data_IF_772233211825
#
_entry.id   IF_772233211825
#
_cell.length_a   1.000
_cell.length_b   1.000
_cell.length_c   1.000
_cell.angle_alpha   90.00
_cell.angle_beta   90.00
_cell.angle_gamma   90.00
#
_symmetry.space_group_name_H-M   'P 1'
#
loop_
_entity.id
_entity.type
_entity.pdbx_description
1 polymer ?
#
# COMPACT_ATOMS: atom_id res chain seq x y z
N UNK A 1 -2.09 -3.51 12.78
CA UNK A 1 -2.35 -3.98 13.78
C UNK A 1 -1.13 -3.60 14.12
N UNK A 2 -0.99 -3.13 15.72
CA UNK A 2 0.86 -2.99 16.45
C UNK A 2 -0.52 -3.34 17.76
N UNK A 3 0.58 -4.01 18.43
CA UNK A 3 0.88 -4.73 19.80
C UNK A 3 -0.83 -5.08 19.47
N UNK A 4 -1.21 -4.02 20.62
CA UNK A 4 -3.01 -4.29 21.34
C UNK A 4 -4.05 -3.39 20.30
N UNK A 5 -3.66 -2.36 19.24
CA UNK A 5 -4.26 -1.50 18.61
C UNK A 5 -4.86 -2.31 17.45
N UNK A 6 -5.92 -2.00 16.71
CA UNK A 6 -6.34 -2.28 15.33
C UNK A 6 -7.09 -1.20 15.19
N UNK A 7 -7.04 -0.57 13.88
CA UNK A 7 -7.34 0.66 12.71
C UNK A 7 -8.38 -0.43 12.34
N UNK A 8 -9.26 0.28 11.65
CA UNK A 8 -10.43 -0.46 10.36
C UNK A 8 -11.11 0.82 9.70
N UNK A 9 -10.69 0.70 8.44
CA UNK A 9 -10.78 1.82 8.07
C UNK A 9 -12.31 1.83 7.36
N UNK A 10 -13.43 3.13 7.32
CA UNK A 10 -15.09 3.10 6.70
C UNK A 10 -14.83 4.09 5.69
N UNK A 11 -14.57 3.97 4.34
CA UNK A 11 -14.06 5.36 3.78
C UNK A 11 -15.52 5.60 3.04
N UNK A 12 -16.43 4.88 2.82
CA UNK A 12 -17.74 5.02 2.92
C UNK A 12 -18.57 5.72 3.63
N UNK A 13 -18.41 5.44 4.79
CA UNK A 13 -19.27 6.04 6.29
C UNK A 13 -19.66 7.56 5.79
N UNK A 14 -21.06 7.86 6.10
CA UNK A 14 -21.64 9.22 6.08
C UNK A 14 -21.61 10.03 4.74
N UNK A 15 -21.86 9.20 4.15
CA UNK A 15 -21.93 9.93 2.19
C UNK A 15 -20.32 10.28 1.92
N UNK A 16 -19.41 8.76 2.19
CA UNK A 16 -18.06 8.78 1.38
C UNK A 16 -17.29 9.83 1.71
N UNK A 17 -17.33 10.61 3.25
CA UNK A 17 -16.49 11.57 3.92
C UNK A 17 -15.52 10.31 4.92
N UNK A 18 -16.08 9.38 5.23
CA UNK A 18 -15.10 8.43 5.86
C UNK A 18 -14.95 8.73 7.01
N UNK A 19 -14.27 7.21 7.62
CA UNK A 19 -13.79 7.22 8.85
C UNK A 19 -13.11 5.88 9.30
N UNK A 20 -12.45 6.10 10.86
CA UNK A 20 -11.74 5.17 10.86
C UNK A 20 -12.59 4.93 12.74
N UNK A 21 -11.88 3.44 12.59
CA UNK A 21 -13.01 3.00 14.18
C UNK A 21 -11.12 2.06 14.41
N UNK A 22 -11.46 2.57 15.81
CA UNK A 22 -10.12 2.12 16.70
C UNK A 22 -10.63 0.98 17.58
N UNK A 23 -10.07 -0.09 18.05
CA UNK A 23 -9.80 -0.99 18.59
C UNK A 23 -9.32 -1.56 19.47
N UNK A 24 -9.25 -1.80 20.78
CA UNK A 24 -8.41 -2.51 22.04
C UNK A 24 -8.28 -3.40 22.09
N UNK A 25 -7.16 -4.58 21.92
CA UNK A 25 -6.94 -5.81 21.90
C UNK A 25 -6.70 -5.99 23.65
N UNK A 26 -7.12 -7.40 24.55
CA UNK A 26 -6.89 -7.72 24.97
C UNK A 26 -7.43 -9.34 25.54
N UNK A 27 -5.89 -10.11 25.39
CA UNK A 27 -6.60 -11.40 25.45
C UNK A 27 -7.02 -11.86 23.60
N UNK A 28 -7.83 -12.61 23.77
CA UNK A 28 -8.59 -12.92 22.63
C UNK A 28 -10.22 -12.05 22.29
N UNK A 29 -9.89 -11.03 22.87
CA UNK A 29 -11.17 -9.44 22.68
C UNK A 29 -10.62 -8.48 22.45
N UNK A 30 -11.24 -7.91 21.43
CA UNK A 30 -11.48 -6.57 20.74
C UNK A 30 -12.40 -5.55 21.34
N UNK A 31 -12.45 -4.36 21.21
CA UNK A 31 -13.46 -3.40 22.03
C UNK A 31 -12.59 -2.01 21.27
N UNK A 32 -14.01 -1.69 20.45
CA UNK A 32 -14.14 -0.57 20.17
C UNK A 32 -14.18 0.75 21.10
N UNK A 33 -12.67 1.45 20.97
CA UNK A 33 -12.42 2.30 21.72
C UNK A 33 -12.66 3.63 21.28
N UNK A 34 -12.88 4.01 20.34
CA UNK A 34 -13.12 5.38 19.22
C UNK A 34 -13.51 4.84 17.78
N UNK A 35 -14.01 6.40 17.36
CA UNK A 35 -14.46 6.74 16.26
C UNK A 35 -14.23 7.73 16.05
N UNK A 36 -13.22 8.15 14.74
CA UNK A 36 -12.56 8.90 14.01
C UNK A 36 -13.18 9.94 12.63
N UNK A 37 -13.88 10.47 12.77
CA UNK A 37 -14.36 10.80 11.04
C UNK A 37 -13.26 12.05 10.44
N UNK A 38 -13.64 11.86 9.43
CA UNK A 38 -12.95 13.08 8.58
C UNK A 38 -13.37 14.45 9.65
N UNK A 39 -11.74 14.95 9.61
CA UNK A 39 -11.79 16.13 10.55
C UNK A 39 -12.31 17.44 9.35
N UNK A 40 -12.44 17.53 8.24
CA UNK A 40 -13.16 18.39 7.39
C UNK A 40 -14.48 18.10 7.20
N UNK A 41 -14.92 17.43 7.47
CA UNK A 41 -16.21 17.22 7.40
C UNK A 41 -16.42 16.99 5.73
N UNK A 42 -15.50 16.90 5.18
CA UNK A 42 -15.83 16.81 3.40
C UNK A 42 -16.67 15.33 2.56
N UNK A 43 -17.57 15.64 2.00
CA UNK A 43 -18.36 14.73 0.83
C UNK A 43 -17.34 13.97 -0.24
N UNK A 44 -16.93 12.82 -0.12
CA UNK A 44 -16.23 11.80 -1.02
C UNK A 44 -14.43 12.40 -0.86
N UNK A 45 -14.69 12.48 0.27
CA UNK A 45 -13.08 12.29 1.33
C UNK A 45 -12.58 11.22 1.73
N UNK A 46 -13.27 9.69 1.63
CA UNK A 46 -12.80 8.80 1.97
C UNK A 46 -11.90 8.36 2.94
N UNK A 47 -11.92 9.12 3.96
CA UNK A 47 -11.04 8.71 5.02
C UNK A 47 -11.30 7.80 5.84
N UNK A 48 -9.83 7.43 5.87
CA UNK A 48 -9.50 5.68 6.23
C UNK A 48 -9.38 4.91 4.88
N UNK A 49 -9.47 5.32 4.27
CA UNK A 49 -9.08 4.20 2.66
C UNK A 49 -7.95 4.03 2.96
N UNK A 50 -6.43 4.35 3.23
CA UNK A 50 -5.78 3.57 3.38
C UNK A 50 -5.17 3.87 4.94
N UNK A 51 -4.87 3.05 5.66
CA UNK A 51 -4.11 2.87 7.16
C UNK A 51 -2.77 2.05 7.08
N UNK A 52 -1.99 2.59 8.17
CA UNK A 52 -0.83 2.26 8.71
C UNK A 52 -0.86 2.39 10.13
N UNK A 53 -0.63 1.39 11.26
CA UNK A 53 -0.31 1.26 12.50
C UNK A 53 0.66 1.19 12.85
N UNK A 54 1.32 1.99 13.85
CA UNK A 54 2.51 1.89 14.97
C UNK A 54 2.52 1.98 15.74
N UNK A 55 3.70 1.60 17.24
CA UNK A 55 3.41 2.21 18.37
C UNK A 55 3.17 3.48 18.81
N UNK A 56 3.36 4.53 17.91
CA UNK A 56 3.12 5.63 17.97
C UNK A 56 2.28 6.25 17.48
N UNK A 57 1.27 5.56 16.84
CA UNK A 57 -0.28 5.87 16.33
C UNK A 57 -0.68 5.56 15.16
N UNK A 58 -1.74 6.17 14.23
CA UNK A 58 -2.16 5.44 12.91
C UNK A 58 -2.14 6.79 12.25
N UNK A 59 -1.84 6.60 10.93
CA UNK A 59 -1.51 7.25 10.00
C UNK A 59 -2.92 6.79 9.09
N UNK A 60 -3.78 8.00 8.29
CA UNK A 60 -4.75 7.58 7.25
C UNK A 60 -3.97 8.23 6.64
N UNK A 61 -5.20 7.64 5.24
CA UNK A 61 -5.18 8.57 4.12
C UNK A 61 -6.81 8.98 3.16
N UNK A 62 -7.00 9.95 3.02
CA UNK A 62 -8.43 9.99 2.52
C UNK A 62 -8.30 11.79 2.03
N UNK A 63 -9.11 12.49 0.74
CA UNK A 63 -9.07 12.06 -0.61
C UNK A 63 -9.26 12.98 -1.78
N UNK A 64 -9.79 12.49 -2.29
CA UNK A 64 -9.45 13.28 -3.97
C UNK A 64 -10.23 14.49 -4.18
N UNK A 65 -10.87 14.79 -3.46
CA UNK A 65 -12.10 15.92 -3.54
C UNK A 65 -11.08 17.20 -3.49
N UNK A 66 -9.22 17.57 -2.61
CA UNK A 66 -8.54 18.24 -2.45
C UNK A 66 -7.12 17.59 -2.62
N UNK A 67 -7.12 16.87 -3.82
CA UNK A 67 -5.78 16.05 -4.21
C UNK A 67 -5.31 15.59 -3.23
N UNK A 68 -6.08 14.92 -2.01
CA UNK A 68 -5.60 13.96 -0.69
C UNK A 68 -4.78 14.57 0.24
N UNK A 69 -4.46 13.86 1.43
CA UNK A 69 -4.07 14.49 2.41
C UNK A 69 -3.28 12.85 3.70
N UNK A 70 -2.82 13.03 4.33
CA UNK A 70 -2.42 11.90 5.21
C UNK A 70 -2.53 12.72 6.90
N UNK A 71 -3.21 12.11 7.45
CA UNK A 71 -3.10 12.12 8.80
C UNK A 71 -2.90 11.16 9.91
N UNK A 72 -1.88 12.24 10.60
CA UNK A 72 -1.16 11.34 11.74
C UNK A 72 -2.06 11.56 12.92
N UNK A 73 -2.19 10.16 13.55
CA UNK A 73 -3.21 10.44 15.17
C UNK A 73 -2.05 9.74 15.72
N UNK A 74 -2.55 10.45 17.18
CA UNK A 74 -1.81 9.91 18.38
C UNK A 74 -2.77 10.00 19.25
N UNK A 75 -2.80 8.83 20.03
CA UNK A 75 -3.77 9.07 21.15
C UNK A 75 -3.68 7.15 22.07
N UNK A 76 -4.24 7.18 23.29
CA UNK A 76 -4.44 6.04 23.72
C UNK A 76 -5.54 5.98 24.32
N UNK A 77 -6.05 4.47 24.89
CA UNK A 77 -7.22 4.33 25.18
C UNK A 77 -8.31 4.80 24.00
N UNK A 78 -9.45 5.69 24.88
CA UNK A 78 -10.57 6.45 24.40
C UNK A 78 -10.36 7.72 24.05
N UNK A 79 -9.04 8.45 23.87
CA UNK A 79 -8.55 9.70 23.03
C UNK A 79 -8.08 9.40 22.13
N UNK A 80 -8.15 9.36 20.57
CA UNK A 80 -7.89 9.93 19.95
C UNK A 80 -7.55 11.15 18.90
N UNK A 81 -6.47 11.88 18.35
CA UNK A 81 -6.53 12.83 18.10
C UNK A 81 -5.68 13.39 16.85
N UNK A 82 -5.88 14.16 15.69
CA UNK A 82 -5.52 14.67 14.56
C UNK A 82 -4.04 15.20 14.97
N UNK A 83 -2.72 14.89 14.72
CA UNK A 83 -1.11 15.37 15.70
C UNK A 83 -0.80 16.45 14.29
N UNK A 84 -1.41 15.57 12.97
CA UNK A 84 -0.53 16.30 11.67
C UNK A 84 -1.52 15.81 10.52
N UNK A 85 -1.61 17.12 9.75
CA UNK A 85 -2.10 16.83 8.40
C UNK A 85 -0.70 16.81 8.01
N UNK A 86 -0.61 15.59 6.91
CA UNK A 86 0.57 15.49 5.71
C UNK A 86 0.16 15.65 4.62
N UNK A 87 0.82 16.48 4.17
CA UNK A 87 0.89 17.10 2.36
C UNK A 87 2.11 17.27 1.88
N UNK A 88 2.37 17.36 0.89
CA UNK A 88 3.81 17.86 0.31
C UNK A 88 3.02 18.70 -0.35
N UNK A 89 4.87 19.47 -0.90
CA UNK A 89 4.48 20.89 -0.96
C UNK A 89 3.66 21.34 -2.27
N UNK A 90 4.31 20.37 -3.27
CA UNK A 90 3.86 20.73 -4.62
C UNK A 90 2.42 19.70 -4.88
N UNK A 91 1.40 19.63 -3.96
CA UNK A 91 0.26 19.05 -4.10
C UNK A 91 -1.03 19.79 -4.87
N UNK A 92 -1.17 19.05 -5.86
CA UNK A 92 -1.96 19.56 -7.24
C UNK A 92 -3.42 18.96 -6.70
N UNK A 93 -4.66 19.72 -7.19
CA UNK A 93 -6.05 19.47 -6.44
C UNK A 93 -6.18 17.79 -6.80
N UNK A 94 -5.97 17.44 -7.76
CA UNK A 94 -5.89 15.74 -8.00
C UNK A 94 -5.17 14.93 -8.07
N UNK A 95 -4.01 14.73 -6.98
CA UNK A 95 -2.99 13.98 -7.19
C UNK A 95 -3.14 13.08 -6.33
N UNK A 96 -3.98 12.48 -5.97
CA UNK A 96 -4.70 11.56 -4.73
C UNK A 96 -3.69 11.32 -4.18
N UNK A 97 -2.63 11.88 -3.52
CA UNK A 97 -1.96 12.14 -1.91
C UNK A 97 -2.54 11.29 -0.75
N UNK A 98 -2.06 9.87 -0.41
CA UNK A 98 -2.69 9.20 0.58
C UNK A 98 -3.31 8.12 0.24
N UNK A 99 -3.58 7.95 -1.43
CA UNK A 99 -4.51 6.70 -2.12
C UNK A 99 -3.70 5.41 -1.28
N UNK A 100 -2.86 5.55 -1.00
CA UNK A 100 -2.03 4.59 -0.32
C UNK A 100 -0.75 4.31 0.64
N UNK A 101 -0.58 3.90 1.58
CA UNK A 101 0.50 4.27 2.28
C UNK A 101 0.70 3.12 3.08
N UNK A 102 2.39 3.26 3.38
CA UNK A 102 3.21 2.29 4.19
C UNK A 102 3.82 2.74 5.45
N UNK A 103 4.05 2.17 6.49
CA UNK A 103 4.98 2.44 7.52
C UNK A 103 5.80 1.43 8.51
N UNK A 104 7.19 1.87 8.81
CA UNK A 104 7.54 1.09 8.76
C UNK A 104 8.36 2.30 10.10
N UNK A 105 8.09 1.75 11.48
CA UNK A 105 8.71 2.58 12.37
C UNK A 105 8.77 4.10 12.16
N UNK A 106 9.88 4.83 12.18
CA UNK A 106 9.80 6.34 11.94
C UNK A 106 9.79 6.47 10.18
N UNK A 107 9.76 5.96 9.11
CA UNK A 107 9.42 5.94 7.77
C UNK A 107 7.94 5.71 7.51
N UNK A 108 7.75 6.59 6.37
CA UNK A 108 5.84 6.26 5.40
C UNK A 108 6.64 6.82 4.05
N UNK A 109 5.81 5.82 3.23
CA UNK A 109 5.92 5.82 2.06
C UNK A 109 4.65 6.03 1.65
N UNK A 110 4.05 7.15 1.15
CA UNK A 110 2.65 7.52 0.65
C UNK A 110 2.64 7.68 -0.72
N UNK A 111 1.76 7.06 -1.68
CA UNK A 111 1.85 6.79 -2.93
C UNK A 111 0.09 8.25 -2.96
N UNK A 112 0.23 9.11 -4.26
CA UNK A 112 0.29 9.68 -5.39
C UNK A 112 -0.44 9.52 -6.42
N UNK A 113 -1.17 8.55 -6.97
CA UNK A 113 -1.08 8.04 -8.23
C UNK A 113 -1.50 8.67 -9.55
N UNK A 114 -2.58 9.56 -9.47
CA UNK A 114 -2.91 10.73 -9.90
C UNK A 114 -2.07 11.67 -10.33
N UNK A 115 -1.00 12.44 -9.44
CA UNK A 115 0.14 12.96 -9.72
C UNK A 115 0.88 13.50 -10.98
N UNK A 116 1.07 14.60 -11.82
CA UNK A 116 1.47 14.70 -12.81
C UNK A 116 1.36 13.97 -13.63
N UNK A 117 -0.23 13.00 -13.81
CA UNK A 117 -0.31 11.82 -14.85
C UNK A 117 0.33 10.50 -14.42
N UNK A 118 1.38 10.76 -14.72
CA UNK A 118 2.03 9.65 -13.95
C UNK A 118 2.31 8.41 -12.46
N UNK A 119 1.77 9.72 -11.81
CA UNK A 119 1.67 9.35 -10.70
C UNK A 119 2.83 9.48 -10.01
N UNK A 120 2.88 9.33 -8.63
CA UNK A 120 4.39 9.72 -7.83
C UNK A 120 4.01 9.19 -6.12
N UNK A 121 5.39 9.04 -6.16
CA UNK A 121 5.29 8.32 -4.22
C UNK A 121 6.25 9.80 -3.44
N UNK A 122 5.81 9.76 -2.04
CA UNK A 122 6.42 10.48 -1.24
C UNK A 122 7.34 9.76 0.26
N UNK A 123 8.02 10.08 0.35
CA UNK A 123 8.77 9.16 1.40
C UNK A 123 9.14 10.18 2.56
N UNK A 124 8.49 10.30 3.90
CA UNK A 124 8.43 10.77 4.96
C UNK A 124 9.36 10.09 6.02
N UNK A 125 9.89 10.87 7.31
CA UNK A 125 10.57 10.17 8.21
C UNK A 125 9.73 11.45 9.40
N UNK A 126 10.16 10.41 10.62
CA UNK A 126 9.05 10.75 11.79
C UNK A 126 10.14 11.71 12.67
N UNK A 127 10.65 12.66 13.43
CA UNK A 127 11.10 13.12 14.25
C UNK A 127 10.45 14.09 15.36
N UNK A 128 10.50 13.87 16.48
CA UNK A 128 9.71 14.62 18.12
C UNK A 128 8.18 14.57 17.18
N UNK A 129 7.46 13.45 16.31
CA UNK A 129 6.45 13.47 16.41
C UNK A 129 5.70 14.52 15.35
N UNK A 130 6.53 14.34 14.43
CA UNK A 130 6.45 15.14 13.18
C UNK A 130 6.97 14.59 11.79
N UNK A 131 5.83 14.33 11.04
CA UNK A 131 6.67 13.81 9.65
C UNK A 131 7.03 14.80 8.61
N UNK A 132 8.41 14.42 8.26
CA UNK A 132 9.09 15.65 7.26
C UNK A 132 9.15 14.72 6.00
N UNK A 133 9.09 15.48 4.99
CA UNK A 133 8.81 15.32 3.65
C UNK A 133 10.66 14.83 3.61
N UNK A 134 11.26 13.76 2.88
CA UNK A 134 12.35 13.30 2.63
C UNK A 134 12.84 12.52 0.88
N UNK A 135 11.67 12.80 0.42
CA UNK A 135 11.69 12.54 -0.91
C UNK A 135 10.46 12.82 -1.54
N UNK A 136 10.79 12.45 -2.75
CA UNK A 136 9.82 12.39 -3.98
C UNK A 136 10.65 11.79 -5.01
N UNK A 137 9.56 10.60 -5.59
CA UNK A 137 9.77 9.95 -7.24
C UNK A 137 8.68 10.21 -7.81
N UNK A 138 8.81 10.46 -8.54
CA UNK A 138 7.55 10.33 -9.84
C UNK A 138 7.89 9.64 -11.01
N UNK A 139 7.23 9.17 -11.49
CA UNK A 139 7.59 8.33 -12.99
C UNK A 139 8.65 8.48 -13.91
N UNK A 140 9.69 7.84 -14.09
CA UNK A 140 10.38 8.27 -14.80
C UNK A 140 10.25 8.34 -16.46
N UNK A 141 9.10 7.63 -16.41
CA UNK A 141 8.46 7.21 -18.15
C UNK A 141 7.58 8.22 -18.46
N UNK A 142 7.00 9.34 -19.80
CA UNK A 142 6.84 10.30 -20.09
C UNK A 142 5.42 9.82 -20.51
N UNK A 143 4.84 9.07 -19.69
CA UNK A 143 3.27 8.59 -19.85
C UNK A 143 2.14 9.31 -18.66
N UNK A 144 1.52 9.89 -19.37
CA UNK A 144 0.46 10.58 -18.16
C UNK A 144 -0.44 9.76 -17.56
N UNK A 145 -0.08 8.84 -17.63
CA UNK A 145 -1.27 7.29 -17.10
C UNK A 145 -0.58 6.59 -16.16
N UNK A 146 0.85 6.44 -15.60
CA UNK A 146 1.30 4.85 -15.38
C UNK A 146 1.13 4.86 -13.96
N UNK A 147 0.33 5.89 -13.26
CA UNK A 147 -0.33 5.21 -12.26
C UNK A 147 0.56 4.92 -10.63
N UNK A 148 2.03 5.61 -10.93
CA UNK A 148 2.98 5.18 -9.90
C UNK A 148 1.85 5.73 -8.40
N UNK A 149 2.23 4.73 -7.29
CA UNK A 149 2.16 4.86 -6.17
C UNK A 149 0.46 4.30 -5.66
N UNK A 150 -0.31 2.94 -7.14
CA UNK A 150 -1.36 2.83 -6.33
C UNK A 150 -1.20 1.94 -5.79
N UNK A 151 -0.25 1.50 -5.68
CA UNK A 151 0.13 0.55 -4.29
C UNK A 151 1.68 0.67 -3.55
N UNK A 152 1.48 0.90 -2.12
CA UNK A 152 3.05 1.10 -1.86
C UNK A 152 3.16 0.14 -0.59
N UNK A 153 4.62 -0.43 0.07
CA UNK A 153 5.21 -1.40 0.92
C UNK A 153 6.51 -0.86 1.69
N UNK A 154 6.75 -0.82 2.50
CA UNK A 154 8.32 -0.68 3.15
C UNK A 154 8.71 -1.74 4.42
N UNK A 155 9.67 -2.26 4.39
CA UNK A 155 10.42 -2.75 5.26
C UNK A 155 11.91 -2.37 5.42
N UNK A 156 12.09 -2.09 6.35
CA UNK A 156 13.05 -1.96 7.10
C UNK A 156 13.65 -0.17 6.28
N UNK A 157 14.43 -0.21 5.07
CA UNK A 157 15.52 0.70 4.57
C UNK A 157 14.88 0.32 2.77
N UNK A 158 13.62 -0.58 2.76
CA UNK A 158 13.43 -0.76 1.66
C UNK A 158 12.35 -0.37 1.21
N UNK A 159 11.44 0.30 -0.05
CA UNK A 159 10.22 0.77 -0.27
C UNK A 159 9.73 0.04 -1.61
N UNK A 160 8.62 -0.68 -2.00
CA UNK A 160 8.34 -1.09 -2.97
C UNK A 160 6.80 -0.25 -3.44
N UNK A 161 6.89 0.30 -4.93
CA UNK A 161 5.69 0.80 -5.47
C UNK A 161 5.26 -0.06 -7.00
N UNK A 162 3.75 0.27 -6.83
CA UNK A 162 3.44 -0.35 -7.76
C UNK A 162 2.76 1.06 -8.88
N UNK A 163 2.92 0.08 -10.25
CA UNK A 163 2.57 1.27 -11.21
C UNK A 163 2.04 0.43 -12.39
N UNK A 164 0.57 0.17 -11.85
CA UNK A 164 -0.25 -1.19 -12.70
C UNK A 164 -0.71 -0.39 -13.93
N UNK A 165 -0.46 0.54 -13.90
CA UNK A 165 -0.87 0.75 -15.91
C UNK A 165 0.05 2.00 -16.51
N UNK A 166 1.25 1.21 -16.29
CA UNK A 166 2.88 1.65 -17.00
C UNK A 166 2.76 1.06 -18.38
N UNK A 167 3.13 1.29 -19.12
CA UNK A 167 2.99 1.62 -20.49
C UNK A 167 4.00 0.62 -20.82
N UNK A 168 5.01 0.04 -19.67
CA UNK A 168 5.38 -1.05 -20.34
C UNK A 168 4.83 -1.92 -21.00
N UNK A 169 4.53 -2.49 -21.84
CA UNK A 169 3.43 -3.32 -22.64
C UNK A 169 2.61 -3.08 -22.13
N UNK A 170 1.94 -2.33 -21.38
CA UNK A 170 0.56 -2.03 -20.88
C UNK A 170 0.34 -3.23 -19.50
N UNK A 171 1.57 -3.53 -19.34
CA UNK A 171 1.45 -4.96 -18.12
C UNK A 171 1.37 -4.50 -16.73
N UNK A 172 2.31 -2.96 -16.41
CA UNK A 172 2.08 -2.70 -15.13
C UNK A 172 3.85 -3.11 -14.72
N UNK A 173 3.84 -1.94 -13.84
CA UNK A 173 5.73 -2.03 -13.17
C UNK A 173 5.84 -2.22 -11.48
N UNK A 174 6.88 -3.16 -10.82
CA UNK A 174 6.59 -2.55 -9.58
C UNK A 174 8.28 -2.08 -9.14
N UNK A 175 8.16 -0.51 -8.96
CA UNK A 175 9.67 -0.09 -8.70
C UNK A 175 10.22 -0.38 -7.14
N UNK A 176 11.31 -0.61 -6.61
CA UNK A 176 12.55 -0.89 -5.61
C UNK A 176 13.04 -0.13 -4.99
N UNK A 177 12.74 0.82 -4.19
CA UNK A 177 13.64 2.15 -3.50
C UNK A 177 14.51 1.37 -2.31
N UNK A 178 15.31 1.72 -2.31
CA UNK A 178 16.43 2.04 -1.02
C UNK A 178 17.01 3.15 -0.60
N UNK A 179 16.68 3.02 0.91
CA UNK A 179 16.99 4.28 1.71
C UNK A 179 18.77 4.08 2.50
N UNK A 180 19.63 5.50 1.66
CA UNK A 180 21.13 5.19 2.00
C UNK A 180 21.24 6.74 2.73
N UNK A 181 21.92 7.08 4.06
CA UNK A 181 22.32 8.58 4.78
C UNK A 181 21.01 9.01 4.35
N UNK A 182 19.76 8.98 5.06
CA UNK A 182 18.82 9.49 4.62
C UNK A 182 18.19 9.80 3.49
N UNK A 183 18.93 9.42 2.32
CA UNK A 183 18.30 10.08 1.02
C UNK A 183 17.71 8.52 0.26
N UNK A 184 16.34 8.43 -0.43
CA UNK A 184 15.60 7.48 -0.81
C UNK A 184 16.77 7.73 -2.55
N UNK A 185 16.40 6.16 -2.92
CA UNK A 185 16.74 6.11 -4.58
C UNK A 185 16.28 4.94 -5.05
N UNK A 186 16.11 4.75 -6.50
CA UNK A 186 15.40 3.66 -6.99
C UNK A 186 16.78 2.62 -7.62
N UNK A 187 16.24 1.37 -7.54
CA UNK A 187 17.56 0.40 -7.39
C UNK A 187 17.22 -0.34 -8.17
N UNK A 188 15.26 -1.15 -8.44
CA UNK A 188 15.46 -2.15 -9.18
C UNK A 188 13.99 -1.83 -9.78
N UNK A 189 13.58 -2.07 -11.32
CA UNK A 189 12.56 -1.80 -11.61
C UNK A 189 12.11 -3.56 -11.87
N UNK A 190 10.95 -4.11 -11.22
CA UNK A 190 10.52 -5.52 -11.43
C UNK A 190 9.55 -5.81 -12.54
N UNK A 191 9.54 -5.98 -13.57
CA UNK A 191 8.23 -7.18 -14.09
C UNK A 191 7.91 -8.83 -13.77
N UNK A 192 6.86 -9.31 -14.16
CA UNK A 192 6.21 -10.76 -14.44
C UNK A 192 7.17 -11.10 -15.97
N UNK A 193 7.70 -12.17 -15.46
CA UNK A 193 8.42 -13.22 -17.04
C UNK A 193 7.59 -13.56 -17.93
N UNK A 194 5.81 -13.49 -17.53
CA UNK A 194 4.83 -13.79 -18.60
C UNK A 194 4.30 -12.82 -18.47
N UNK A 195 4.20 -11.54 -18.11
CA UNK A 195 2.90 -10.15 -18.27
C UNK A 195 3.03 -10.14 -19.43
N UNK A 196 1.54 -10.09 -19.25
CA UNK A 196 0.79 -9.39 -20.98
C UNK A 196 -0.31 -8.22 -20.76
N UNK A 197 -0.17 -7.51 -21.99
CA UNK A 197 -1.33 -6.41 -21.49
C UNK A 197 -2.73 -6.56 -20.71
N UNK A 198 -2.73 -5.14 -20.03
CA UNK A 198 -3.90 -5.50 -18.78
C UNK A 198 -4.02 -6.06 -17.89
N UNK A 199 -2.56 -7.19 -17.70
CA UNK A 199 -2.68 -7.51 -16.46
C UNK A 199 -2.70 -6.74 -15.07
N UNK A 200 -2.00 -5.38 -14.76
CA UNK A 200 -2.30 -4.54 -14.09
C UNK A 200 -1.39 -5.01 -13.06
N UNK A 201 0.38 -5.45 -13.27
CA UNK A 201 1.18 -5.81 -12.63
C UNK A 201 1.74 -4.75 -10.88
N UNK A 202 2.20 -5.08 -9.93
CA UNK A 202 2.47 -4.19 -9.03
C UNK A 202 0.97 -3.96 -8.40
N UNK A 203 -0.51 -4.44 -8.59
CA UNK A 203 -1.55 -3.90 -8.01
C UNK A 203 -2.17 -5.09 -7.44
N UNK A 204 -1.70 -5.29 -5.97
CA UNK A 204 -0.88 -5.42 -4.76
C UNK A 204 0.83 -5.19 -4.73
N UNK A 205 1.03 -4.90 -4.22
CA UNK A 205 2.68 -5.02 -3.45
C UNK A 205 3.04 -4.94 -2.27
N UNK A 206 3.67 -5.82 -1.57
CA UNK A 206 4.30 -6.43 -0.35
C UNK A 206 6.04 -6.33 -0.46
N UNK A 207 6.39 -6.12 1.17
CA UNK A 207 7.87 -6.49 1.11
C UNK A 207 8.06 -7.00 2.85
N UNK A 208 9.01 -8.36 2.99
CA UNK A 208 9.52 -8.80 3.68
C UNK A 208 10.77 -9.17 3.78
N UNK A 209 11.68 -8.45 4.76
CA UNK A 209 13.03 -8.49 4.27
C UNK A 209 13.73 -8.37 3.23
N UNK A 210 14.23 -10.40 2.10
CA UNK A 210 14.47 -9.93 1.20
C UNK A 210 13.14 -10.22 0.12
N UNK A 211 12.00 -10.64 0.27
CA UNK A 211 10.97 -10.94 -0.44
C UNK A 211 9.99 -9.80 -0.95
N UNK A 212 9.94 -9.74 -1.88
CA UNK A 212 8.68 -8.80 -2.63
C UNK A 212 7.69 -9.86 -3.42
N UNK A 213 6.24 -9.54 -2.93
CA UNK A 213 5.47 -10.12 -3.80
C UNK A 213 4.86 -8.24 -4.41
N UNK A 214 4.49 -9.35 -5.71
CA UNK A 214 3.56 -8.29 -6.47
C UNK A 214 2.27 -9.22 -7.16
N UNK A 215 1.31 -8.56 -7.45
CA UNK A 215 0.48 -9.32 -7.99
C UNK A 215 0.14 -8.76 -9.45
N UNK A 216 -0.36 -9.56 -10.49
CA UNK A 216 -1.17 -9.33 -11.46
C UNK A 216 -2.57 -9.40 -11.36
N UNK A 217 -3.28 -8.80 -10.78
CA UNK A 217 -4.48 -9.55 -10.14
C UNK A 217 -5.83 -9.63 -11.58
N UNK A 218 -5.61 -8.99 -13.06
CA UNK A 218 -6.64 -9.07 -14.10
C UNK A 218 -5.49 -10.45 -15.04
N UNK A 219 -4.71 -10.48 -14.46
CA UNK A 219 -3.97 -12.10 -15.58
C UNK A 219 -5.02 -12.89 -15.47
N UNK A 220 -4.66 -13.39 -16.72
CA UNK A 220 -5.99 -14.65 -16.98
C UNK A 220 -7.37 -14.25 -17.24
N UNK A 221 -7.80 -12.99 -17.68
CA UNK A 221 -9.01 -12.61 -17.34
C UNK A 221 -9.63 -12.25 -15.50
N UNK A 222 -8.98 -11.82 -15.31
CA UNK A 222 -8.98 -12.00 -13.71
C UNK A 222 -8.96 -12.98 -12.83
N UNK A 223 -8.34 -14.21 -13.30
CA UNK A 223 -7.90 -15.24 -12.72
C UNK A 223 -6.66 -14.96 -11.27
N UNK A 224 -6.14 -13.97 -11.89
CA UNK A 224 -5.37 -13.40 -10.81
C UNK A 224 -3.72 -14.25 -10.86
N UNK A 225 -2.79 -13.60 -10.25
CA UNK A 225 -1.37 -14.37 -10.40
C UNK A 225 -0.63 -13.30 -9.58
N UNK A 226 0.42 -13.84 -8.23
CA UNK A 226 1.01 -13.40 -7.38
C UNK A 226 2.74 -13.84 -7.79
N UNK A 227 3.26 -12.75 -7.87
CA UNK A 227 4.50 -13.12 -8.44
C UNK A 227 5.77 -13.00 -6.94
N UNK A 228 6.74 -13.92 -6.01
CA UNK A 228 7.90 -13.85 -6.02
C UNK A 228 9.03 -13.32 -6.30
N UNK A 229 9.52 -11.92 -5.93
CA UNK A 229 11.06 -11.67 -6.20
C UNK A 229 11.92 -11.70 -5.28
N UNK A 230 12.74 -12.41 -4.73
CA UNK A 230 13.97 -12.65 -4.28
C UNK A 230 15.49 -11.46 -4.52
N UNK A 231 15.58 -11.17 -3.20
CA UNK A 231 16.83 -10.40 -2.97
C UNK A 231 18.00 -11.02 -3.47
N UNK A 232 18.96 -11.05 -4.62
CA UNK A 232 20.19 -12.05 -4.93
C UNK A 232 21.71 -10.96 -4.39
N UNK A 233 22.72 -11.79 -4.78
CA UNK A 233 23.87 -10.94 -4.20
C UNK A 233 23.59 -9.42 -5.12
N UNK A 234 24.47 -8.31 -4.44
CA UNK A 234 24.83 -7.15 -5.07
C UNK A 234 23.33 -6.32 -5.35
N UNK A 235 21.91 -6.30 -4.73
CA UNK A 235 21.32 -5.64 -4.13
C UNK A 235 20.71 -6.33 -5.47
N UNK A 236 20.64 -7.26 -6.34
CA UNK A 236 19.78 -7.82 -7.87
C UNK A 236 18.39 -8.22 -7.18
N UNK A 237 17.29 -7.89 -7.55
CA UNK A 237 15.94 -8.64 -7.81
C UNK A 237 15.67 -9.36 -8.53
N UNK A 238 15.27 -10.73 -8.30
CA UNK A 238 14.78 -12.17 -9.58
C UNK A 238 13.26 -12.37 -9.21
N UNK A 239 12.89 -12.87 -10.02
CA UNK A 239 11.56 -13.49 -10.07
C UNK A 239 11.81 -14.76 -9.58
N UNK A 240 11.58 -15.19 -8.53
CA UNK A 240 11.46 -16.65 -7.78
C UNK A 240 10.85 -17.37 -8.04
N UNK A 241 9.23 -17.07 -7.77
CA UNK A 241 7.95 -18.12 -8.16
C UNK A 241 6.88 -17.40 -8.77
N UNK A 242 6.05 -18.04 -9.27
CA UNK A 242 5.05 -17.66 -9.44
C UNK A 242 3.41 -18.50 -8.73
N UNK A 243 2.39 -17.52 -7.88
CA UNK A 243 1.62 -17.98 -7.03
C UNK A 243 -0.20 -18.16 -7.43
N UNK A 244 -0.33 -19.15 -8.05
CA UNK A 244 -1.69 -18.85 -8.82
C UNK A 244 -2.98 -19.93 -7.19
N UNK A 245 -3.52 -19.66 -7.56
CA UNK A 245 -4.58 -20.00 -6.86
C UNK A 245 -4.95 -21.78 -6.97
N UNK A 246 -4.68 -22.84 -6.21
CA UNK A 246 -5.23 -24.01 -6.57
C UNK A 246 -6.48 -24.67 -8.03
N UNK A 247 -7.49 -23.19 -8.03
CA UNK A 247 -8.53 -23.71 -8.85
C UNK A 247 -8.74 -22.08 -9.61
N UNK A 248 -8.18 -22.20 -10.39
CA UNK A 248 -8.32 -20.22 -10.69
C UNK A 248 -9.45 -20.22 -11.87
N UNK A 249 -10.45 -19.21 -11.25
CA UNK A 249 -11.64 -18.50 -11.75
C UNK A 249 -11.03 -17.01 -12.71
N UNK A 250 -11.58 -17.44 -13.73
CA UNK A 250 -11.76 -15.85 -14.21
C UNK A 250 -12.82 -15.18 -13.82
N UNK A 251 -12.26 -13.85 -13.28
CA UNK A 251 -12.65 -12.77 -12.32
C UNK A 251 -12.81 -12.85 -10.75
N UNK A 252 -12.06 -13.80 -10.48
CA UNK A 252 -11.55 -13.85 -8.93
C UNK A 252 -10.94 -12.94 -8.41
N UNK A 253 -9.90 -12.39 -9.16
CA UNK A 253 -8.88 -11.53 -9.16
C UNK A 253 -8.37 -12.06 -7.60
N UNK A 254 -7.69 -12.77 -7.78
CA UNK A 254 -6.63 -13.28 -6.78
C UNK A 254 -5.20 -12.25 -7.01
N UNK A 255 -4.87 -11.92 -5.61
CA UNK A 255 -3.91 -11.28 -5.62
C UNK A 255 -4.48 -9.71 -5.21
N UNK A 256 -5.76 -9.40 -5.52
CA UNK A 256 -6.64 -8.24 -5.12
C UNK A 256 -7.69 -8.22 -3.66
N UNK A 257 -7.88 -7.47 -2.60
CA UNK A 257 -7.00 -5.79 -2.64
C UNK A 257 -5.96 -6.29 -1.75
N UNK A 258 -5.74 -7.49 -1.44
CA UNK A 258 -4.40 -7.68 -0.30
C UNK A 258 -3.50 -8.80 -0.72
N UNK A 259 -2.08 -8.89 -0.58
CA UNK A 259 -1.58 -9.82 -0.36
C UNK A 259 -0.17 -9.16 0.52
N UNK A 260 -0.34 -10.19 1.34
CA UNK A 260 1.18 -9.54 2.99
C UNK A 260 1.28 -10.49 3.74
N UNK A 261 2.98 -11.00 4.09
CA UNK A 261 3.27 -11.53 5.14
C UNK A 261 2.67 -11.91 6.41
N UNK A 262 2.65 -13.39 6.83
CA UNK A 262 2.40 -13.68 8.06
C UNK A 262 3.94 -14.55 8.52
N UNK A 263 5.10 -14.22 9.30
CA UNK A 263 5.61 -14.30 9.39
C UNK A 263 6.78 -14.79 8.19
N UNK A 264 6.95 -16.59 8.26
CA UNK A 264 7.38 -16.62 6.69
C UNK A 264 6.02 -16.99 5.52
N UNK A 265 4.65 -17.27 6.42
CA UNK A 265 3.82 -17.47 5.30
C UNK A 265 3.75 -16.33 4.38
N UNK A 266 3.03 -16.62 3.51
CA UNK A 266 1.75 -15.77 2.42
C UNK A 266 0.82 -15.99 2.95
N UNK A 267 -0.32 -14.77 2.43
CA UNK A 267 -1.26 -14.62 2.79
C UNK A 267 -2.18 -13.90 1.05
N UNK A 268 -3.22 -14.20 0.22
CA UNK A 268 -3.47 -13.52 -0.86
C UNK A 268 -4.87 -13.80 -0.64
N UNK A 269 -5.91 -12.69 -0.99
CA UNK A 269 -6.88 -12.57 -1.42
C UNK A 269 -7.57 -12.74 -2.60
N UNK A 270 -8.57 -13.47 -2.76
CA UNK A 270 -9.42 -13.81 -3.94
C UNK A 270 -11.18 -13.08 -3.34
N UNK A 271 -11.21 -11.95 -3.55
CA UNK A 271 -12.74 -11.57 -2.82
C UNK A 271 -13.94 -11.83 -3.84
N UNK A 272 -13.37 -12.15 -4.90
CA UNK A 272 -14.93 -12.05 -5.80
C UNK A 272 -14.67 -13.58 -6.58
N UNK A 273 -14.56 -14.75 -5.83
CA UNK A 273 -14.87 -16.44 -5.58
C UNK A 273 -16.01 -16.42 -4.82
N UNK A 274 -16.41 -17.34 -5.27
CA UNK A 274 -17.91 -17.72 -3.83
C UNK A 274 -17.65 -17.14 -2.89
N UNK A 275 -18.27 -16.33 -2.07
CA UNK A 275 -18.01 -16.14 -0.52
C UNK A 275 -16.66 -15.13 -0.41
N UNK A 276 -15.95 -14.90 -1.15
CA UNK A 276 -14.41 -14.80 -1.14
C UNK A 276 -13.56 -15.79 -0.34
N UNK A 277 -12.19 -15.89 -1.00
CA UNK A 277 -11.22 -16.47 -0.67
C UNK A 277 -9.97 -15.77 -0.01
N UNK A 278 -9.41 -16.49 1.12
CA UNK A 278 -7.91 -15.79 1.35
C UNK A 278 -7.15 -17.47 1.30
N UNK A 279 -6.29 -16.95 0.30
CA UNK A 279 -5.15 -18.71 0.39
C UNK A 279 -3.82 -18.35 0.80
N UNK A 280 -3.47 -19.62 1.75
CA UNK A 280 -2.55 -19.26 2.25
C UNK A 280 -0.99 -20.23 1.97
N UNK A 281 -0.55 -19.48 1.52
CA UNK A 281 0.88 -20.31 1.06
C UNK A 281 2.07 -20.42 2.30
N UNK A 282 2.65 -21.37 2.87
CA UNK A 282 3.92 -21.58 3.36
C UNK A 282 4.62 -22.35 2.48
N UNK A 283 6.08 -21.31 3.22
CA UNK A 283 7.96 -22.26 2.38
C UNK A 283 7.67 -23.64 3.03
N UNK A 284 8.36 -24.17 1.66
CA UNK A 284 8.39 -25.80 1.73
C UNK A 284 9.92 -26.04 2.73
N UNK A 285 9.69 -26.61 3.88
CA UNK A 285 10.86 -27.06 4.78
C UNK A 285 11.59 -27.90 3.87
N UNK A 286 12.80 -27.91 3.73
CA UNK A 286 13.83 -28.60 2.97
C UNK A 286 14.82 -29.30 3.86
#
# INVERSE_FOLDING_TARGET
VSDNTLAVGAPYHNGYMGAIYIFTGSGSSWTLQDEITDPLNTAFDYFGASLGVEDHGILTGGAESAGGAVYALAGSGSTWTVQQTIVPADRGAADAFGFSLAVDGSKLVVGSPQHGGGGAIYFYSESKENWTQRGEFQDPGTSATDALGTSVAIDDSTAVAGAPSSDYSQVGTAYVYRQSDNAWAMKATLHPSDGVTGDAFGWPVAIDGSTILAASSNHNGGAGVAYVFTKGHGDKWSQAQELAPSDPQPGAFFGWPTLTFDGSDILISAPYTTGGTLYWFSPQEH
#
